data_IF_174641793490
#
_entry.id   IF_174641793490
#
_cell.length_a   1.000
_cell.length_b   1.000
_cell.length_c   1.000
_cell.angle_alpha   90.00
_cell.angle_beta   90.00
_cell.angle_gamma   90.00
#
_symmetry.space_group_name_H-M   'P 1'
#
loop_
_entity.id
_entity.type
_entity.pdbx_description
1 polymer ?
#
# COMPACT_ATOMS: atom_id res chain seq x y z
N UNK A 1 -3.41 -3.63 17.34
CA UNK A 1 -5.14 -3.73 16.37
C UNK A 1 -5.93 -4.53 17.37
N UNK A 2 -6.76 -3.96 17.11
CA UNK A 2 -8.30 -3.94 18.17
C UNK A 2 -8.64 -5.41 17.24
N UNK A 3 -8.53 -5.20 15.83
CA UNK A 3 -8.78 -6.85 15.14
C UNK A 3 -8.23 -8.22 15.77
N UNK A 4 -8.56 -8.97 17.04
CA UNK A 4 -7.83 -10.13 17.43
C UNK A 4 -7.19 -11.45 16.63
N UNK A 5 -8.37 -11.59 15.53
CA UNK A 5 -8.10 -12.85 14.20
C UNK A 5 -6.49 -11.73 13.69
N UNK A 6 -6.35 -10.44 13.38
CA UNK A 6 -5.41 -10.15 12.36
C UNK A 6 -4.36 -10.35 13.65
N UNK A 7 -4.34 -10.25 15.28
CA UNK A 7 -3.31 -10.13 16.31
C UNK A 7 -2.70 -11.83 16.03
N UNK A 8 -3.34 -12.69 15.91
CA UNK A 8 -3.32 -14.08 16.00
C UNK A 8 -2.68 -14.56 14.45
N UNK A 9 -3.12 -13.73 13.46
CA UNK A 9 -2.54 -13.93 12.49
C UNK A 9 -1.02 -14.02 12.57
N UNK A 10 -0.85 -12.43 12.74
CA UNK A 10 0.41 -12.02 13.04
C UNK A 10 1.52 -12.97 13.93
N UNK A 11 0.71 -13.57 14.62
CA UNK A 11 1.55 -14.53 16.08
C UNK A 11 1.38 -15.76 15.59
N UNK A 12 1.22 -16.22 14.12
CA UNK A 12 1.07 -17.48 13.30
C UNK A 12 2.25 -17.74 12.72
N UNK A 13 2.66 -19.08 12.01
CA UNK A 13 3.70 -19.29 11.37
C UNK A 13 3.34 -18.84 9.85
N UNK A 14 2.29 -17.85 9.84
CA UNK A 14 1.55 -17.82 8.41
C UNK A 14 1.22 -16.14 8.11
N UNK A 15 1.79 -15.32 8.41
CA UNK A 15 1.64 -13.70 8.31
C UNK A 15 0.49 -13.40 7.50
N UNK A 16 -0.44 -12.37 8.22
CA UNK A 16 -1.68 -11.84 6.88
C UNK A 16 -1.45 -11.06 6.06
N UNK A 17 -0.27 -10.74 5.72
CA UNK A 17 0.11 -10.00 4.38
C UNK A 17 1.34 -10.68 3.84
N UNK A 18 1.61 -10.58 2.32
CA UNK A 18 3.20 -10.96 1.88
C UNK A 18 3.69 -9.82 2.12
N UNK A 19 4.84 -9.82 1.81
CA UNK A 19 6.18 -8.54 1.29
C UNK A 19 7.20 -9.64 1.62
N UNK A 20 8.04 -9.42 0.79
CA UNK A 20 9.27 -9.95 0.05
C UNK A 20 10.38 -9.45 1.50
N UNK A 21 10.82 -10.39 2.49
CA UNK A 21 11.85 -9.74 3.28
C UNK A 21 11.03 -9.75 4.86
N UNK A 22 9.85 -9.83 4.86
CA UNK A 22 9.30 -9.50 5.89
C UNK A 22 8.93 -11.09 6.79
N UNK A 23 8.62 -12.02 6.46
CA UNK A 23 8.46 -13.15 7.09
C UNK A 23 10.05 -13.46 8.20
N UNK A 24 11.00 -13.22 7.23
CA UNK A 24 12.66 -13.33 7.95
C UNK A 24 12.54 -12.42 9.45
N UNK A 25 12.32 -11.21 8.73
CA UNK A 25 12.72 -10.14 9.35
C UNK A 25 11.75 -10.36 10.96
N UNK A 26 10.42 -10.41 10.85
CA UNK A 26 9.36 -10.97 11.94
C UNK A 26 9.72 -12.26 12.59
N UNK A 27 9.95 -12.84 11.57
CA UNK A 27 10.76 -14.81 12.52
C UNK A 27 12.00 -14.11 13.15
N UNK A 28 12.87 -13.54 13.38
CA UNK A 28 14.31 -12.71 13.80
C UNK A 28 13.52 -12.46 14.69
N UNK A 29 12.98 -11.18 14.86
CA UNK A 29 12.34 -10.45 15.94
C UNK A 29 11.54 -10.98 17.18
N UNK A 30 10.36 -11.69 16.53
CA UNK A 30 8.97 -11.82 17.10
C UNK A 30 9.63 -12.61 18.27
N UNK A 31 8.95 -12.16 19.74
CA UNK A 31 8.95 -12.81 20.66
C UNK A 31 10.69 -12.19 21.58
N UNK A 32 11.34 -11.43 20.91
CA UNK A 32 12.16 -10.89 21.58
C UNK A 32 12.01 -9.64 22.36
N UNK A 33 11.81 -8.69 21.06
CA UNK A 33 11.91 -7.30 20.68
C UNK A 33 10.85 -6.61 20.05
N UNK A 34 10.38 -7.76 19.08
CA UNK A 34 9.04 -7.46 18.22
C UNK A 34 7.59 -8.24 19.00
N UNK A 35 6.20 -7.92 19.50
CA UNK A 35 5.48 -8.30 20.25
C UNK A 35 4.12 -7.51 19.42
N UNK A 36 3.41 -8.72 18.95
CA UNK A 36 1.52 -8.43 18.61
C UNK A 36 0.45 -8.78 19.32
N UNK A 37 -0.01 -7.79 19.81
CA UNK A 37 -1.16 -7.41 21.16
C UNK A 37 -2.33 -6.99 20.75
N UNK A 38 -3.46 -7.53 21.29
CA UNK A 38 -4.72 -6.94 21.25
C UNK A 38 -4.91 -6.17 22.45
N UNK A 39 -4.27 -6.11 23.46
CA UNK A 39 -4.36 -5.57 24.94
C UNK A 39 -3.94 -4.13 24.95
N UNK A 40 -4.32 -2.96 24.14
CA UNK A 40 -3.83 -1.88 23.34
C UNK A 40 -3.99 -1.07 24.23
N UNK A 41 -4.78 -0.79 25.70
CA UNK A 41 -4.71 0.00 27.12
C UNK A 41 -3.20 -0.50 27.35
N UNK A 42 -3.02 -1.13 27.61
CA UNK A 42 -2.06 -1.31 28.82
C UNK A 42 -0.74 -1.42 27.94
N UNK A 43 -0.29 -1.72 26.43
CA UNK A 43 0.20 -1.28 25.81
C UNK A 43 1.20 0.30 25.19
N UNK A 44 -0.66 1.17 25.49
CA UNK A 44 -0.47 2.18 25.39
C UNK A 44 0.16 3.26 27.20
N UNK A 45 -0.79 2.38 27.61
CA UNK A 45 -0.25 3.15 28.96
C UNK A 45 1.74 2.69 29.57
N UNK A 46 2.37 1.84 28.83
CA UNK A 46 3.55 1.64 29.04
C UNK A 46 4.23 2.35 27.56
N UNK A 47 4.12 2.53 26.34
CA UNK A 47 5.16 3.11 25.53
C UNK A 47 5.33 4.45 26.12
N UNK A 48 6.62 4.83 25.41
CA UNK A 48 7.04 5.90 25.41
C UNK A 48 6.75 6.79 24.02
N UNK A 49 6.67 6.11 22.94
CA UNK A 49 6.31 6.76 21.87
C UNK A 49 5.31 5.87 21.32
N UNK A 50 4.41 5.88 20.90
CA UNK A 50 3.18 5.49 20.23
C UNK A 50 3.14 5.91 18.54
N UNK A 51 3.38 5.01 17.85
CA UNK A 51 2.81 5.20 16.41
C UNK A 51 1.64 4.75 16.22
N UNK A 52 1.00 5.51 15.56
CA UNK A 52 -0.34 5.61 14.97
C UNK A 52 -0.58 4.96 13.43
N UNK A 53 -0.86 4.33 13.06
CA UNK A 53 -1.05 3.33 11.77
C UNK A 53 -2.43 2.72 11.24
N UNK A 54 -3.55 3.83 11.46
CA UNK A 54 -5.09 3.69 11.21
C UNK A 54 -5.29 3.91 9.87
N UNK A 55 -6.43 3.41 9.07
CA UNK A 55 -7.17 3.87 8.23
C UNK A 55 -7.63 5.36 7.93
N UNK A 56 -7.21 6.08 6.94
CA UNK A 56 -8.01 7.49 6.87
C UNK A 56 -8.81 7.23 5.51
N UNK A 57 -9.79 7.02 5.14
CA UNK A 57 -10.90 6.29 3.97
C UNK A 57 -11.49 7.62 3.65
N UNK A 58 -11.46 7.36 2.37
CA UNK A 58 -12.56 8.72 1.76
C UNK A 58 -13.72 8.43 2.53
N UNK A 59 -14.54 9.77 3.18
CA UNK A 59 -16.04 10.32 3.73
C UNK A 59 -16.64 9.72 2.68
N UNK A 60 -17.68 8.85 2.62
CA UNK A 60 -18.97 8.42 1.75
C UNK A 60 -19.92 9.67 1.74
N UNK A 61 -19.99 10.35 3.10
CA UNK A 61 -21.17 11.28 3.46
C UNK A 61 -21.03 12.76 4.50
N UNK A 62 -21.58 13.32 3.91
CA UNK A 62 -21.85 14.79 4.35
C UNK A 62 -20.51 15.62 3.69
N UNK A 63 -20.33 16.47 4.41
CA UNK A 63 -19.31 17.62 3.85
C UNK A 63 -17.90 16.94 3.22
N UNK A 64 -17.55 16.97 2.12
CA UNK A 64 -16.68 16.36 1.33
C UNK A 64 -16.47 15.23 1.21
N UNK A 65 -17.74 14.06 1.16
CA UNK A 65 -18.24 12.78 0.73
C UNK A 65 -17.36 13.05 -0.41
N UNK A 66 -16.45 11.81 -0.94
CA UNK A 66 -15.64 11.09 -2.36
C UNK A 66 -14.55 12.28 -2.38
N UNK A 67 -13.85 13.07 -1.01
CA UNK A 67 -12.94 13.69 -1.31
C UNK A 67 -12.33 14.47 -0.23
N UNK A 68 -12.51 14.29 1.17
CA UNK A 68 -12.17 14.40 2.30
C UNK A 68 -11.50 12.73 2.90
N UNK A 69 -10.76 12.66 3.79
CA UNK A 69 -10.27 11.92 4.56
C UNK A 69 -11.43 11.37 5.90
N UNK A 70 -11.61 10.44 6.24
CA UNK A 70 -12.34 10.07 7.33
C UNK A 70 -11.39 9.94 8.51
N UNK A 71 -11.27 11.08 9.46
CA UNK A 71 -10.51 10.39 10.82
C UNK A 71 -10.77 10.60 11.80
N UNK A 72 -12.10 9.58 11.57
CA UNK A 72 -12.68 8.65 13.18
C UNK A 72 -12.58 7.55 13.51
N UNK A 73 -11.20 6.97 13.05
CA UNK A 73 -10.29 5.79 13.50
C UNK A 73 -8.82 6.67 14.44
N UNK A 74 -8.51 8.09 13.67
CA UNK A 74 -7.19 8.39 14.53
C UNK A 74 -8.13 9.35 15.39
N UNK A 75 -9.03 9.88 15.55
CA UNK A 75 -10.07 10.86 16.86
C UNK A 75 -10.15 9.09 18.36
N UNK A 76 -10.43 8.71 17.27
CA UNK A 76 -10.63 7.17 18.64
C UNK A 76 -9.31 7.02 18.90
N UNK A 77 -8.58 6.99 18.43
CA UNK A 77 -7.16 6.99 18.66
C UNK A 77 -6.74 7.81 19.56
N UNK A 78 -6.49 8.51 19.26
CA UNK A 78 -6.39 10.06 20.04
C UNK A 78 -6.61 10.03 21.53
N UNK A 79 -8.25 9.41 21.86
CA UNK A 79 -9.30 9.85 23.23
C UNK A 79 -8.85 9.01 23.40
N UNK A 80 -8.01 7.62 22.81
CA UNK A 80 -7.97 6.18 23.95
C UNK A 80 -6.57 6.32 24.57
N UNK A 81 -5.61 7.11 23.55
CA UNK A 81 -4.26 7.40 24.31
C UNK A 81 -4.72 8.08 25.92
N UNK A 82 -5.43 9.33 25.22
CA UNK A 82 -5.47 10.50 26.16
C UNK A 82 -6.09 9.89 27.54
N UNK A 83 -6.73 8.59 27.71
CA UNK A 83 -7.60 8.19 28.45
C UNK A 83 -6.36 7.49 29.46
N UNK A 84 -5.86 6.72 28.56
CA UNK A 84 -4.73 5.67 29.52
C UNK A 84 -3.38 6.08 29.65
N UNK A 85 -3.02 6.60 29.11
CA UNK A 85 -1.52 7.35 29.20
C UNK A 85 -1.53 7.26 30.85
N UNK A 86 -0.42 7.68 31.58
CA UNK A 86 0.13 7.26 32.69
C UNK A 86 1.40 8.44 32.81
N UNK A 87 1.95 8.47 31.88
CA UNK A 87 3.21 9.28 31.41
C UNK A 87 2.92 9.96 30.52
N UNK A 88 3.90 11.20 30.36
CA UNK A 88 4.36 11.79 28.86
C UNK A 88 4.22 11.25 27.93
N UNK A 89 3.89 11.43 26.48
CA UNK A 89 4.04 10.23 25.56
C UNK A 89 4.94 11.16 23.92
N UNK A 90 5.32 10.88 23.41
CA UNK A 90 5.36 11.25 21.76
C UNK A 90 4.24 10.44 21.36
N UNK A 91 3.60 11.16 20.28
CA UNK A 91 2.60 10.38 19.52
C UNK A 91 2.73 10.42 18.07
N UNK A 92 3.12 9.83 17.66
CA UNK A 92 3.77 9.46 15.82
C UNK A 92 2.89 9.55 14.91
N UNK A 93 2.20 10.67 14.05
CA UNK A 93 1.45 10.48 13.01
C UNK A 93 2.13 9.63 11.90
N UNK A 94 2.10 8.33 11.40
CA UNK A 94 2.22 8.02 10.14
C UNK A 94 1.43 7.53 9.14
N UNK A 95 -0.14 7.60 9.20
CA UNK A 95 -0.95 7.59 8.27
C UNK A 95 -0.96 8.66 7.64
N UNK A 96 -1.36 8.23 6.14
CA UNK A 96 -1.40 9.59 5.21
C UNK A 96 -2.89 10.29 5.58
N UNK A 97 -2.42 11.12 6.55
CA UNK A 97 -3.93 12.40 7.12
C UNK A 97 -3.70 13.49 6.35
N UNK A 98 -4.66 14.53 6.25
CA UNK A 98 -4.62 15.67 5.48
C UNK A 98 -3.56 16.64 6.28
N UNK A 99 -3.46 17.63 5.70
CA UNK A 99 -2.54 18.90 6.43
C UNK A 99 -3.42 19.47 7.77
N UNK A 100 -3.09 19.82 9.16
CA UNK A 100 -3.70 20.73 10.07
C UNK A 100 -4.20 19.40 10.99
N UNK A 101 -3.87 17.81 10.17
CA UNK A 101 -4.70 16.64 11.41
C UNK A 101 -4.06 16.72 12.99
N UNK A 102 -3.09 16.78 12.82
CA UNK A 102 -1.74 16.90 13.92
C UNK A 102 -2.10 18.25 14.69
N UNK A 103 -2.85 19.53 14.31
CA UNK A 103 -3.50 20.26 15.10
C UNK A 103 -4.34 20.06 15.84
N UNK A 104 -5.04 19.18 15.13
CA UNK A 104 -6.69 19.06 15.57
C UNK A 104 -6.59 17.71 16.42
N UNK A 105 -5.48 17.01 16.87
CA UNK A 105 -5.28 15.93 17.46
C UNK A 105 -4.68 16.27 19.03
N UNK A 106 -3.56 17.45 18.86
CA UNK A 106 -3.01 18.21 20.10
C UNK A 106 -4.54 18.97 21.15
N UNK A 107 -5.34 19.13 20.25
CA UNK A 107 -6.63 19.52 20.91
C UNK A 107 -7.22 18.57 21.54
N UNK A 108 -7.30 17.26 21.27
CA UNK A 108 -8.11 16.21 21.18
C UNK A 108 -7.25 16.15 22.62
N UNK A 109 -5.74 15.65 22.59
CA UNK A 109 -5.28 15.30 23.40
C UNK A 109 -5.04 16.25 24.73
N UNK A 110 -4.94 17.18 24.60
CA UNK A 110 -4.50 18.21 25.44
C UNK A 110 -5.74 18.50 26.03
N UNK A 111 -6.52 18.53 25.68
CA UNK A 111 -8.37 18.51 26.40
C UNK A 111 -8.63 17.86 27.57
N UNK A 112 -7.98 16.58 27.36
CA UNK A 112 -8.21 15.11 27.17
C UNK A 112 -7.23 14.96 28.62
N UNK A 113 -5.64 15.88 28.79
CA UNK A 113 -4.75 14.96 29.38
C UNK A 113 -4.93 15.36 30.81
N UNK A 114 -4.87 14.42 31.58
CA UNK A 114 -5.21 14.56 33.09
C UNK A 114 -3.63 14.82 33.43
N UNK A 115 -2.96 16.13 32.85
CA UNK A 115 -1.73 16.86 33.89
C UNK A 115 -0.28 16.18 32.94
N UNK A 116 -1.19 15.31 31.77
CA UNK A 116 0.17 14.76 31.03
C UNK A 116 0.50 15.58 29.60
N UNK A 117 1.78 15.89 29.46
CA UNK A 117 2.56 16.11 28.07
C UNK A 117 2.08 15.10 26.63
N UNK A 118 1.61 15.77 25.99
CA UNK A 118 1.91 15.02 24.67
C UNK A 118 2.83 15.89 23.61
N UNK A 119 3.88 15.35 23.20
CA UNK A 119 4.45 15.95 21.87
C UNK A 119 3.64 14.94 20.67
N UNK A 120 3.26 15.74 19.55
CA UNK A 120 3.02 15.08 18.61
C UNK A 120 3.89 15.18 16.97
N UNK A 121 4.52 14.68 16.45
CA UNK A 121 5.27 14.64 15.12
C UNK A 121 4.68 14.11 14.28
N UNK A 122 4.94 14.30 12.78
CA UNK A 122 4.44 13.46 12.00
C UNK A 122 5.55 12.71 10.82
N UNK A 123 5.19 11.40 10.88
CA UNK A 123 6.27 11.00 10.12
C UNK A 123 5.64 9.92 9.41
N UNK A 124 5.71 10.56 8.10
CA UNK A 124 4.61 9.73 6.94
C UNK A 124 5.50 8.88 6.58
N UNK A 125 4.96 7.46 6.34
CA UNK A 125 5.41 6.07 5.29
C UNK A 125 5.69 6.96 3.99
N UNK A 126 6.67 6.19 3.03
CA UNK A 126 7.02 6.44 1.76
C UNK A 126 7.37 4.97 0.82
N UNK A 127 6.37 3.98 1.33
CA UNK A 127 6.67 2.61 1.10
C UNK A 127 5.76 2.25 -0.15
N UNK A 128 6.56 1.19 -1.03
CA UNK A 128 5.65 0.54 -1.75
C UNK A 128 5.27 -1.02 -1.51
N UNK A 129 3.69 -1.25 -1.69
CA UNK A 129 3.67 -2.38 -1.39
C UNK A 129 4.51 -3.49 -2.20
N UNK A 130 5.18 -4.65 -2.11
CA UNK A 130 6.04 -5.49 -2.89
C UNK A 130 7.40 -4.62 -2.73
N UNK A 131 8.07 -3.97 -2.07
CA UNK A 131 9.37 -3.56 -2.08
C UNK A 131 9.11 -2.67 -0.59
N UNK A 132 8.23 -3.20 0.73
CA UNK A 132 8.22 -2.24 1.86
C UNK A 132 9.05 -2.59 2.45
N UNK A 133 9.77 -3.60 2.81
CA UNK A 133 10.92 -3.90 3.25
C UNK A 133 12.92 -3.39 3.08
N UNK A 134 12.49 -3.40 1.66
CA UNK A 134 13.55 -2.54 1.01
C UNK A 134 13.63 -1.22 1.33
N UNK A 135 12.49 -0.76 1.33
CA UNK A 135 12.06 0.87 1.67
C UNK A 135 12.23 1.47 3.11
N UNK A 136 12.27 0.13 3.71
CA UNK A 136 12.29 0.39 5.12
C UNK A 136 13.89 0.88 5.89
N UNK A 137 14.76 -0.75 4.70
CA UNK A 137 16.20 -0.66 5.18
C UNK A 137 16.62 0.83 4.41
N UNK A 138 16.57 1.04 3.22
CA UNK A 138 17.06 2.13 2.58
C UNK A 138 16.10 2.93 1.74
N UNK A 139 15.86 3.75 2.94
CA UNK A 139 14.69 4.57 2.55
C UNK A 139 15.49 5.64 1.63
N UNK A 140 14.87 6.44 0.93
CA UNK A 140 15.51 7.87 -0.36
C UNK A 140 15.34 8.86 1.06
N UNK A 141 14.58 9.04 2.01
CA UNK A 141 14.37 9.74 2.87
C UNK A 141 13.83 9.37 4.20
N UNK A 142 13.38 9.80 5.10
CA UNK A 142 12.68 9.97 6.05
C UNK A 142 12.65 11.69 6.61
N UNK A 143 11.29 11.68 6.45
CA UNK A 143 10.36 12.81 6.81
C UNK A 143 9.85 12.85 8.47
N UNK A 144 10.52 13.95 9.35
CA UNK A 144 9.75 14.27 10.55
C UNK A 144 9.45 15.65 10.82
N UNK A 145 8.21 15.91 10.67
CA UNK A 145 7.97 17.31 11.37
C UNK A 145 7.56 17.37 12.83
N UNK A 146 7.52 18.06 13.66
CA UNK A 146 7.00 18.57 14.57
C UNK A 146 6.71 20.02 15.26
N UNK A 147 6.46 20.45 16.24
CA UNK A 147 6.36 21.71 16.66
C UNK A 147 7.83 22.54 17.13
N UNK A 148 7.93 23.39 17.14
CA UNK A 148 9.27 24.04 17.62
C UNK A 148 9.00 24.67 18.97
N UNK A 149 9.13 23.32 19.62
CA UNK A 149 9.27 23.44 21.36
C UNK A 149 10.48 22.77 21.78
N UNK A 150 11.27 23.45 23.03
CA UNK A 150 12.52 22.77 23.24
C UNK A 150 12.65 21.03 23.60
N UNK A 151 11.71 20.31 24.14
CA UNK A 151 10.93 19.00 23.36
C UNK A 151 11.38 18.64 21.89
N UNK A 152 10.61 19.51 21.09
CA UNK A 152 10.38 19.04 19.72
C UNK A 152 11.44 19.28 18.98
N UNK A 153 12.33 20.09 19.68
CA UNK A 153 13.92 20.01 18.96
C UNK A 153 14.65 19.19 19.38
N UNK A 154 14.22 18.17 20.04
CA UNK A 154 14.69 16.51 20.50
C UNK A 154 14.66 15.72 19.20
N UNK A 155 13.61 15.94 18.48
CA UNK A 155 13.45 14.86 17.51
C UNK A 155 14.70 15.23 16.57
N UNK A 156 15.02 13.93 15.81
CA UNK A 156 15.80 14.17 14.48
C UNK A 156 15.86 15.14 13.91
N UNK A 157 16.80 16.21 13.58
CA UNK A 157 16.59 16.95 12.18
C UNK A 157 17.62 16.60 11.15
N UNK A 158 16.76 17.19 10.44
CA UNK A 158 17.83 17.20 9.23
C UNK A 158 18.07 18.67 8.60
N UNK A 159 19.47 18.65 8.72
CA UNK A 159 20.51 20.00 8.07
C UNK A 159 19.30 20.76 6.99
N UNK A 160 19.01 21.90 6.53
CA UNK A 160 18.76 22.77 5.84
C UNK A 160 19.75 22.51 4.28
N UNK A 161 20.85 21.77 4.25
CA UNK A 161 21.64 21.48 3.33
C UNK A 161 21.37 20.26 2.77
N UNK A 162 20.69 18.81 3.95
CA UNK A 162 20.53 17.87 3.63
C UNK A 162 18.90 17.86 2.68
N UNK A 163 18.33 19.04 3.55
CA UNK A 163 16.86 19.11 2.55
C UNK A 163 17.31 19.13 0.98
N UNK A 164 18.29 20.26 1.00
CA UNK A 164 18.65 20.71 -0.63
C UNK A 164 18.65 19.96 -1.09
N UNK A 165 19.52 18.84 -0.58
CA UNK A 165 20.00 17.92 -1.66
C UNK A 165 19.07 16.91 -1.35
N UNK A 166 17.83 16.27 -0.70
CA UNK A 166 16.76 15.51 -0.91
C UNK A 166 16.05 15.90 -2.30
N UNK A 167 16.00 17.44 -2.39
CA UNK A 167 15.10 17.91 -3.16
C UNK A 167 15.33 17.85 -4.81
N UNK A 168 17.62 18.06 -4.67
CA UNK A 168 17.89 18.34 -5.99
C UNK A 168 18.06 16.38 -6.40
N UNK A 169 17.84 15.52 -5.78
CA UNK A 169 18.12 14.30 -6.50
C UNK A 169 17.05 13.84 -7.18
N UNK A 170 17.69 13.41 -8.57
CA UNK A 170 16.71 12.95 -10.00
C UNK A 170 16.22 12.16 -9.48
N UNK A 171 14.86 12.43 -9.20
CA UNK A 171 13.83 11.37 -9.41
C UNK A 171 13.94 10.47 -10.47
N UNK A 172 14.76 9.12 -9.74
CA UNK A 172 14.91 7.72 -10.74
C UNK A 172 13.25 6.95 -10.94
N UNK A 173 12.97 6.41 -11.90
CA UNK A 173 11.67 5.98 -12.78
C UNK A 173 10.89 5.39 -11.27
N UNK A 174 9.93 5.21 -11.46
CA UNK A 174 8.77 4.56 -10.68
C UNK A 174 8.30 3.44 -11.65
N UNK A 175 8.69 2.36 -11.27
CA UNK A 175 7.88 0.83 -12.43
C UNK A 175 8.06 0.23 -10.95
N UNK A 176 6.73 -0.32 -10.50
CA UNK A 176 6.09 -1.02 -9.27
C UNK A 176 6.75 -2.28 -8.93
N UNK A 177 7.00 -2.80 -7.50
CA UNK A 177 6.86 -4.07 -7.17
C UNK A 177 5.65 -5.20 -7.39
N UNK A 178 6.27 -6.40 -7.05
CA UNK A 178 5.23 -7.47 -6.88
C UNK A 178 4.46 -7.80 -6.25
N UNK A 179 3.53 -9.10 -6.53
CA UNK A 179 2.88 -10.15 -5.20
C UNK A 179 1.53 -9.43 -4.58
N UNK A 180 0.49 -9.65 -5.46
CA UNK A 180 -0.97 -10.30 -5.23
C UNK A 180 -1.92 -9.51 -3.73
N UNK A 181 -2.68 -9.37 -3.92
CA UNK A 181 -4.47 -8.12 -3.15
C UNK A 181 -4.99 -9.20 -2.06
N UNK A 182 -5.95 -8.79 -1.70
CA UNK A 182 -7.10 -9.28 -2.16
C UNK A 182 -8.19 -8.28 -2.12
N UNK A 183 -8.85 -8.31 -3.45
CA UNK A 183 -9.94 -7.85 -3.82
C UNK A 183 -10.83 -7.76 -3.21
N UNK A 184 -11.45 -6.55 -3.50
CA UNK A 184 -13.59 -6.25 -2.81
C UNK A 184 -14.36 -7.20 -3.02
N UNK A 185 -15.03 -7.67 -2.67
CA UNK A 185 -15.77 -8.79 -2.52
C UNK A 185 -17.22 -8.00 -3.81
N UNK A 186 -17.26 -8.31 -5.29
CA UNK A 186 -17.96 -7.30 -5.82
C UNK A 186 -18.49 -8.94 -6.83
N UNK A 187 -19.60 -9.34 -6.47
CA UNK A 187 -20.65 -10.34 -7.51
C UNK A 187 -20.05 -11.21 -8.23
N UNK A 188 -19.91 -12.30 -7.40
CA UNK A 188 -19.07 -13.42 -8.11
C UNK A 188 -19.84 -14.20 -9.49
N UNK A 189 -20.74 -14.33 -9.58
CA UNK A 189 -20.97 -15.16 -10.53
C UNK A 189 -20.64 -15.22 -12.18
N UNK A 190 -20.46 -14.37 -12.61
CA UNK A 190 -19.57 -14.35 -13.67
C UNK A 190 -17.65 -13.87 -14.17
N UNK A 191 -17.68 -14.55 -12.89
CA UNK A 191 -15.85 -14.44 -12.41
C UNK A 191 -15.52 -15.92 -11.63
N UNK A 192 -14.40 -16.54 -12.50
CA UNK A 192 -14.05 -17.49 -12.00
C UNK A 192 -12.41 -16.86 -11.82
N UNK A 193 -11.60 -17.63 -10.44
CA UNK A 193 -10.54 -17.69 -10.49
C UNK A 193 -9.61 -18.74 -10.64
N UNK A 194 -8.26 -18.80 -11.17
CA UNK A 194 -7.31 -20.11 -11.28
C UNK A 194 -6.16 -19.42 -10.54
N UNK A 195 -5.19 -20.60 -10.31
CA UNK A 195 -4.05 -19.97 -10.10
C UNK A 195 -3.26 -20.63 -10.93
N UNK A 196 -3.10 -21.04 -12.24
CA UNK A 196 -2.62 -21.28 -13.33
C UNK A 196 -3.12 -20.31 -14.87
N UNK A 197 -2.49 -19.98 -15.26
CA UNK A 197 -2.29 -18.86 -16.49
C UNK A 197 -3.10 -19.86 -17.39
N UNK A 198 -2.46 -21.06 -17.51
CA UNK A 198 -3.19 -21.66 -18.96
C UNK A 198 -4.22 -22.33 -18.45
N UNK A 199 -4.37 -22.66 -17.59
CA UNK A 199 -6.13 -22.99 -17.46
C UNK A 199 -6.62 -21.81 -17.29
N UNK A 200 -6.34 -20.90 -16.88
CA UNK A 200 -7.17 -19.28 -17.23
C UNK A 200 -6.88 -18.89 -18.65
N UNK A 201 -6.72 -19.24 -19.46
CA UNK A 201 -7.02 -18.72 -20.88
C UNK A 201 -7.33 -19.92 -21.60
N UNK A 202 -7.40 -20.90 -21.20
CA UNK A 202 -8.34 -22.26 -21.87
C UNK A 202 -9.62 -21.97 -22.51
N UNK A 203 -9.80 -22.10 -23.52
CA UNK A 203 -11.15 -21.69 -24.24
C UNK A 203 -11.48 -20.49 -23.77
N UNK A 204 -10.91 -19.15 -24.16
CA UNK A 204 -11.11 -17.95 -23.82
C UNK A 204 -10.84 -17.34 -25.22
N UNK A 205 -11.52 -16.32 -25.58
CA UNK A 205 -11.56 -15.43 -26.87
C UNK A 205 -10.49 -14.07 -26.35
N UNK A 206 -10.37 -13.94 -25.41
CA UNK A 206 -9.16 -13.00 -25.22
C UNK A 206 -8.73 -12.78 -23.95
N UNK A 207 -7.38 -12.37 -23.96
CA UNK A 207 -6.50 -12.40 -23.05
C UNK A 207 -6.59 -10.82 -22.41
N UNK A 208 -6.67 -10.42 -21.31
CA UNK A 208 -6.41 -8.78 -20.65
C UNK A 208 -5.15 -8.85 -19.60
N UNK A 209 -4.02 -8.40 -20.01
CA UNK A 209 -3.00 -8.68 -19.08
C UNK A 209 -2.80 -7.03 -18.23
N UNK A 210 -3.73 -6.91 -17.60
CA UNK A 210 -3.72 -5.61 -16.80
C UNK A 210 -2.95 -5.58 -15.17
N UNK A 211 -1.73 -6.39 -15.25
CA UNK A 211 -0.94 -6.46 -14.34
C UNK A 211 0.64 -7.42 -14.96
N UNK A 212 1.70 -6.04 -14.27
CA UNK A 212 2.81 -6.79 -15.24
C UNK A 212 3.86 -7.24 -14.40
N UNK A 213 3.10 -8.91 -14.40
CA UNK A 213 3.91 -9.50 -13.53
C UNK A 213 5.13 -10.35 -14.70
N UNK A 214 6.07 -10.50 -14.08
CA UNK A 214 7.82 -10.93 -14.84
C UNK A 214 7.40 -12.16 -15.43
N UNK A 215 6.69 -13.30 -14.93
CA UNK A 215 6.47 -14.40 -15.02
C UNK A 215 5.40 -14.88 -16.51
N UNK A 216 4.60 -13.31 -16.93
CA UNK A 216 3.74 -13.33 -18.00
C UNK A 216 4.81 -13.42 -19.43
N UNK A 217 6.21 -12.45 -18.94
CA UNK A 217 6.95 -12.50 -20.26
C UNK A 217 7.42 -13.68 -20.73
N UNK A 218 7.45 -14.76 -20.14
CA UNK A 218 8.06 -16.05 -19.96
C UNK A 218 7.08 -17.11 -20.38
N UNK A 219 5.76 -17.02 -20.44
CA UNK A 219 5.16 -18.13 -20.52
C UNK A 219 4.68 -18.58 -21.94
N UNK A 220 4.43 -19.97 -21.92
CA UNK A 220 4.43 -20.65 -23.21
C UNK A 220 3.17 -20.29 -23.98
N UNK A 221 3.33 -18.85 -24.72
CA UNK A 221 2.37 -18.36 -25.80
C UNK A 221 1.51 -19.03 -26.81
N UNK A 222 2.61 -19.89 -27.19
CA UNK A 222 2.48 -21.13 -28.43
C UNK A 222 1.32 -22.22 -28.21
N UNK A 223 1.37 -22.79 -26.36
CA UNK A 223 0.28 -23.73 -25.75
C UNK A 223 -0.94 -22.90 -25.50
N UNK A 224 -0.49 -21.48 -24.89
CA UNK A 224 -1.81 -21.22 -24.49
C UNK A 224 -2.82 -20.69 -26.03
N UNK A 225 -1.68 -20.08 -27.02
CA UNK A 225 -2.87 -20.15 -28.40
C UNK A 225 -3.63 -21.41 -28.51
N UNK A 226 -2.93 -22.11 -28.62
CA UNK A 226 -3.64 -23.80 -29.29
C UNK A 226 -4.82 -23.97 -28.46
N UNK A 227 -4.88 -23.48 -26.81
CA UNK A 227 -6.22 -23.70 -26.27
C UNK A 227 -7.02 -22.95 -26.18
N UNK A 228 -6.98 -22.02 -26.76
CA UNK A 228 -8.11 -20.47 -27.11
C UNK A 228 -8.93 -20.94 -27.94
N UNK A 229 -9.96 -20.30 -28.39
CA UNK A 229 -11.10 -19.78 -28.77
C UNK A 229 -10.39 -19.13 -29.91
N UNK A 230 -10.66 -19.47 -31.41
CA UNK A 230 -10.71 -18.47 -32.65
C UNK A 230 -11.53 -17.72 -33.25
N UNK A 231 -11.34 -16.43 -33.43
CA UNK A 231 -9.61 -15.63 -33.12
C UNK A 231 -9.22 -15.34 -31.86
N UNK A 232 -7.91 -15.54 -31.43
CA UNK A 232 -7.74 -15.64 -30.01
C UNK A 232 -7.26 -13.75 -30.09
N UNK A 233 -7.65 -13.04 -29.16
CA UNK A 233 -7.12 -11.74 -28.86
C UNK A 233 -6.42 -11.82 -28.06
N UNK A 234 -5.19 -10.40 -27.49
CA UNK A 234 -4.47 -10.31 -26.33
C UNK A 234 -4.75 -8.85 -26.28
N UNK A 235 -4.85 -8.50 -25.30
CA UNK A 235 -5.21 -7.01 -24.64
C UNK A 235 -3.58 -6.57 -23.37
N UNK A 236 -2.55 -6.03 -24.05
CA UNK A 236 -1.70 -5.74 -23.15
C UNK A 236 -2.06 -4.29 -22.63
N UNK A 237 -2.35 -4.47 -22.08
CA UNK A 237 -2.33 -2.95 -20.75
C UNK A 237 -1.54 -2.41 -20.40
N UNK A 238 -0.57 -3.36 -20.22
CA UNK A 238 1.36 -3.24 -19.60
C UNK A 238 2.26 -3.37 -20.26
N UNK A 239 1.97 -3.31 -21.47
CA UNK A 239 3.53 -3.53 -22.72
C UNK A 239 4.31 -4.48 -21.95
N UNK A 240 3.83 -5.54 -21.54
CA UNK A 240 4.94 -6.50 -20.45
C UNK A 240 4.87 -7.99 -21.93
N UNK A 241 4.42 -8.21 -22.65
CA UNK A 241 4.45 -9.27 -23.74
C UNK A 241 4.91 -8.56 -24.91
N UNK A 242 5.91 -9.74 -26.12
CA UNK A 242 6.49 -9.35 -27.34
C UNK A 242 5.21 -9.31 -28.21
N UNK A 243 4.56 -8.61 -28.78
CA UNK A 243 3.62 -8.12 -29.54
C UNK A 243 3.74 -8.77 -30.84
N UNK A 244 5.37 -8.82 -31.42
CA UNK A 244 5.63 -8.91 -32.29
C UNK A 244 5.27 -10.76 -32.63
N UNK A 245 6.27 -11.67 -31.77
CA UNK A 245 6.09 -12.93 -31.19
C UNK A 245 5.41 -13.46 -31.26
N UNK A 246 3.65 -12.92 -31.05
CA UNK A 246 2.36 -13.25 -30.37
C UNK A 246 1.60 -13.00 -31.65
N UNK A 247 1.86 -12.05 -32.83
CA UNK A 247 1.08 -11.71 -33.97
C UNK A 247 1.91 -13.16 -34.66
N UNK A 248 3.53 -13.14 -34.66
CA UNK A 248 3.78 -14.37 -35.41
C UNK A 248 3.17 -15.72 -35.18
N UNK A 249 2.78 -16.26 -34.07
CA UNK A 249 1.81 -16.79 -33.61
C UNK A 249 0.25 -17.18 -34.39
N UNK A 250 -0.28 -16.01 -34.11
CA UNK A 250 -1.35 -15.80 -34.82
C UNK A 250 -2.37 -15.52 -33.98
N UNK A 251 -1.84 -14.79 -32.47
CA UNK A 251 -2.42 -13.70 -31.95
C UNK A 251 -3.43 -12.36 -32.79
N UNK A 252 -4.39 -12.12 -32.32
CA UNK A 252 -4.72 -10.39 -33.15
C UNK A 252 -4.08 -9.91 -31.39
N UNK A 253 -3.36 -8.95 -31.77
CA UNK A 253 -2.52 -8.33 -30.21
C UNK A 253 -3.04 -6.45 -30.48
N UNK A 254 -3.65 -5.91 -29.08
CA UNK A 254 -3.68 -4.98 -28.72
C UNK A 254 -2.75 -4.75 -27.76
N UNK A 255 -1.94 -3.01 -27.41
CA UNK A 255 -1.04 -2.92 -26.35
C UNK A 255 -1.40 -1.61 -26.39
N UNK A 256 -1.27 -0.52 -25.24
CA UNK A 256 -1.54 0.55 -25.37
C UNK A 256 -0.30 1.45 -25.68
N UNK A 257 -0.77 1.83 -26.67
CA UNK A 257 0.37 2.78 -27.39
C UNK A 257 1.25 2.99 -28.42
N UNK A 258 0.83 1.69 -29.12
CA UNK A 258 0.87 0.96 -30.42
C UNK A 258 0.09 0.87 -31.24
N UNK A 259 0.78 1.03 -32.26
CA UNK A 259 -0.38 0.70 -33.48
C UNK A 259 -1.53 -0.36 -33.77
N UNK A 260 -2.92 0.29 -34.31
CA UNK A 260 -3.42 -0.98 -34.23
C UNK A 260 -3.03 -1.98 -35.62
N UNK A 261 -3.45 -2.73 -35.92
CA UNK A 261 -3.25 -3.77 -36.99
C UNK A 261 -4.04 -3.21 -38.26
N UNK A 262 -3.60 -3.02 -39.22
CA UNK A 262 -4.39 -1.95 -40.73
C UNK A 262 -5.43 -2.19 -40.83
N UNK A 263 -6.05 -3.59 -41.10
CA UNK A 263 -7.29 -4.08 -41.10
C UNK A 263 -8.72 -3.25 -40.34
N UNK A 264 -7.91 -2.84 -39.20
CA UNK A 264 -9.01 -2.28 -37.77
C UNK A 264 -8.95 -1.01 -38.43
N UNK A 265 -8.08 -0.24 -38.62
CA UNK A 265 -8.16 1.21 -39.29
C UNK A 265 -8.87 1.46 -40.74
N UNK A 266 -9.42 0.91 -40.93
CA UNK A 266 -10.21 0.93 -41.89
C UNK A 266 -11.69 0.50 -41.36
N UNK A 267 -11.92 0.23 -40.39
CA UNK A 267 -13.31 -0.60 -39.42
C UNK A 267 -14.10 1.22 -39.60
N UNK A 268 -15.23 1.21 -39.97
CA UNK A 268 -15.99 2.55 -39.07
C UNK A 268 -15.52 2.45 -37.85
N UNK A 269 -15.47 3.83 -37.35
CA UNK A 269 -16.16 3.57 -35.81
C UNK A 269 -17.24 3.75 -35.85
N UNK A 270 -17.87 2.73 -35.19
CA UNK A 270 -19.38 2.93 -34.48
C UNK A 270 -19.31 3.52 -33.73
N UNK A 271 -19.83 4.67 -33.70
CA UNK A 271 -20.35 6.23 -32.87
C UNK A 271 -21.08 5.41 -32.05
#
# INVERSE_FOLDING_TARGET
DITKSRIDAWNSDTLPIYEPGLDEVVKQCRGKNLFFSNDIEKHVSEADIIFVSVNTPTKTRGLGAGKAADLTYWESAARMIADVAKSDKIVVEKSTVPVKTAEAIEKILTHNSNGINFQILSNPEFLAEGTAIQDLFNPDRVLIGGRETPEGQKAPQVTEDQIQRDLAMNKFDWDHPVHLQPMSPTTTKQVSVTWDAYEATKDAHGICIMTEWDEFKTLDYKKIYDSMQKPAFVFDGRNVVDSEKLREIGFIVYSIGKPLDGWLKDMPAVA
#
